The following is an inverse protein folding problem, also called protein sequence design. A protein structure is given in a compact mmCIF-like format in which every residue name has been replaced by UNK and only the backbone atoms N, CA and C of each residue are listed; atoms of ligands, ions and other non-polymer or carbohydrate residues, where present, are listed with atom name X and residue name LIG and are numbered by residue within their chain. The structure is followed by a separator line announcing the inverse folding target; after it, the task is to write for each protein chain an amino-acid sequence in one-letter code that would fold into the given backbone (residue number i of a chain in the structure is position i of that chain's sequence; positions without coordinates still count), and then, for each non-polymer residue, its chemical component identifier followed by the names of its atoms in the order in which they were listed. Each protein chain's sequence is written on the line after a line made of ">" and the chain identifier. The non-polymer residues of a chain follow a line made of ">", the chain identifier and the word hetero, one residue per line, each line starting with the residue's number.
data_IF_526912604996
#
_entry.id   IF_526912604996
#
_cell.length_a   1.000
_cell.length_b   1.000
_cell.length_c   1.000
_cell.angle_alpha   90.00
_cell.angle_beta   90.00
_cell.angle_gamma   90.00
#
_symmetry.space_group_name_H-M   'P 1'
#
loop_
_entity.id
_entity.type
_entity.pdbx_description
1 polymer ?
#
# COMPACT_ATOMS: atom_id res chain seq x y z
N UNK A 1 -54.71 -7.71 -45.00
CA UNK A 1 -54.44 -8.06 -46.35
C UNK A 1 -53.19 -6.98 -46.86
N UNK A 2 -52.05 -7.39 -47.15
CA UNK A 2 -51.02 -6.51 -47.23
C UNK A 2 -49.62 -6.71 -45.90
N UNK A 3 -48.71 -8.10 -46.33
CA UNK A 3 -47.18 -7.78 -46.95
C UNK A 3 -46.43 -7.41 -46.39
N UNK A 4 -46.10 -8.38 -45.46
CA UNK A 4 -44.35 -8.79 -44.82
C UNK A 4 -43.86 -8.70 -46.18
N UNK A 5 -42.64 -8.40 -46.71
CA UNK A 5 -42.05 -8.55 -47.52
C UNK A 5 -40.37 -9.46 -47.26
N UNK A 6 -40.60 -10.96 -47.06
CA UNK A 6 -39.52 -11.66 -47.00
C UNK A 6 -38.28 -11.44 -47.58
N UNK A 7 -37.15 -10.72 -47.15
CA UNK A 7 -35.99 -10.82 -47.76
C UNK A 7 -35.13 -11.04 -46.94
N UNK A 8 -35.53 -13.01 -46.60
CA UNK A 8 -34.84 -14.25 -46.46
C UNK A 8 -35.02 -14.75 -47.87
N UNK A 9 -34.70 -14.35 -48.54
CA UNK A 9 -34.29 -15.38 -49.74
C UNK A 9 -33.97 -16.74 -49.47
N UNK A 10 -34.26 -17.82 -49.90
CA UNK A 10 -33.86 -19.38 -49.65
C UNK A 10 -32.63 -19.92 -49.55
N UNK A 11 -31.78 -20.01 -48.45
CA UNK A 11 -30.94 -20.16 -47.72
C UNK A 11 -30.41 -21.76 -47.75
N UNK A 12 -31.14 -22.73 -48.77
CA UNK A 12 -31.37 -23.77 -48.95
C UNK A 12 -30.18 -24.25 -49.70
N UNK A 13 -29.61 -23.50 -49.94
CA UNK A 13 -28.22 -23.31 -51.56
C UNK A 13 -27.01 -23.47 -50.33
N UNK A 14 -27.20 -23.18 -49.27
CA UNK A 14 -25.44 -23.03 -48.76
C UNK A 14 -25.52 -24.52 -47.75
N UNK A 15 -24.71 -24.92 -48.55
CA UNK A 15 -23.70 -26.42 -48.01
C UNK A 15 -23.25 -25.68 -46.62
N UNK A 16 -23.73 -26.13 -45.16
CA UNK A 16 -22.92 -25.92 -43.78
C UNK A 16 -21.66 -26.88 -43.90
N UNK A 17 -20.39 -26.63 -44.15
CA UNK A 17 -19.49 -27.27 -43.88
C UNK A 17 -19.01 -27.61 -42.12
N UNK A 18 -18.86 -29.25 -42.63
CA UNK A 18 -18.07 -29.42 -41.07
C UNK A 18 -16.94 -28.41 -40.63
N UNK A 19 -16.57 -28.71 -39.50
CA UNK A 19 -15.46 -27.99 -39.07
C UNK A 19 -14.17 -28.58 -39.40
N UNK A 20 -14.39 -30.06 -40.01
CA UNK A 20 -13.22 -31.22 -40.32
C UNK A 20 -13.15 -30.57 -41.65
N UNK A 21 -14.23 -30.37 -42.51
CA UNK A 21 -14.21 -29.75 -44.21
C UNK A 21 -13.46 -28.40 -44.20
N UNK A 22 -13.60 -27.39 -43.50
CA UNK A 22 -12.67 -26.49 -43.75
C UNK A 22 -10.91 -26.68 -42.99
N UNK A 23 -10.80 -27.89 -42.60
CA UNK A 23 -9.26 -28.04 -41.89
C UNK A 23 -8.75 -28.67 -43.20
N UNK A 24 -8.93 -29.51 -44.19
CA UNK A 24 -8.84 -30.31 -45.64
C UNK A 24 -8.17 -29.62 -46.60
N UNK A 25 -8.78 -28.27 -46.68
CA UNK A 25 -8.55 -27.22 -48.02
C UNK A 25 -7.68 -26.45 -47.77
N UNK A 26 -7.15 -25.97 -47.03
CA UNK A 26 -5.88 -25.09 -46.79
C UNK A 26 -4.12 -25.00 -46.51
N UNK A 27 -3.78 -25.89 -48.01
CA UNK A 27 -2.52 -25.63 -47.67
C UNK A 27 -1.77 -24.22 -47.89
N UNK A 28 -1.25 -23.55 -47.02
CA UNK A 28 -0.45 -22.57 -47.05
C UNK A 28 -1.46 -21.21 -46.91
N UNK A 29 -1.67 -20.80 -45.49
CA UNK A 29 -1.51 -19.44 -45.67
C UNK A 29 -0.34 -19.23 -44.13
N UNK A 30 0.15 -18.70 -44.75
CA UNK A 30 1.08 -18.40 -43.54
C UNK A 30 0.35 -17.58 -42.02
N UNK A 31 0.62 -18.16 -40.80
CA UNK A 31 -0.69 -17.25 -40.30
C UNK A 31 -0.19 -15.94 -40.03
N UNK A 32 -1.39 -14.92 -40.19
CA UNK A 32 -1.28 -13.14 -40.46
C UNK A 32 -0.98 -12.58 -39.41
N UNK A 33 -0.87 -13.61 -38.57
CA UNK A 33 -0.68 -12.99 -36.94
C UNK A 33 1.17 -13.08 -36.48
N UNK A 34 1.53 -14.51 -37.06
CA UNK A 34 3.23 -14.73 -36.85
C UNK A 34 4.15 -13.18 -37.21
N UNK A 35 3.62 -12.24 -37.41
CA UNK A 35 4.84 -11.02 -37.59
C UNK A 35 4.11 -9.72 -36.55
N UNK A 36 3.01 -9.92 -35.94
CA UNK A 36 2.55 -8.52 -34.93
C UNK A 36 3.10 -9.09 -33.78
N UNK A 37 4.56 -8.41 -34.02
CA UNK A 37 4.80 -7.82 -32.86
C UNK A 37 3.90 -7.82 -31.48
N UNK A 38 3.54 -7.88 -30.19
CA UNK A 38 2.62 -8.09 -29.38
C UNK A 38 2.43 -6.25 -28.94
N UNK A 39 1.74 -6.18 -29.76
CA UNK A 39 1.41 -4.64 -29.17
C UNK A 39 -0.02 -4.05 -28.39
N UNK A 40 0.25 -3.88 -27.19
CA UNK A 40 -0.64 -3.81 -26.54
C UNK A 40 -1.88 -2.67 -27.67
N UNK A 41 -3.42 -2.92 -27.09
CA UNK A 41 -4.33 -1.87 -27.57
C UNK A 41 -4.19 -0.12 -27.08
N UNK A 42 -3.56 -0.67 -26.09
CA UNK A 42 -3.58 0.94 -25.44
C UNK A 42 -2.25 1.79 -26.23
N UNK A 43 -1.22 0.78 -26.38
CA UNK A 43 0.04 1.31 -27.26
C UNK A 43 -0.41 2.08 -28.43
N UNK A 44 -1.37 0.60 -29.48
CA UNK A 44 -2.00 0.98 -30.73
C UNK A 44 -2.79 2.31 -30.64
N UNK A 45 -3.68 2.60 -29.56
CA UNK A 45 -4.55 3.65 -29.49
C UNK A 45 -3.53 5.08 -29.54
N UNK A 46 -2.34 4.52 -28.71
CA UNK A 46 -1.23 6.08 -28.39
C UNK A 46 -0.44 6.28 -29.82
N UNK A 47 -0.09 5.51 -30.16
CA UNK A 47 0.18 5.51 -31.79
C UNK A 47 -0.40 6.42 -32.69
N UNK A 48 -1.55 5.87 -32.50
CA UNK A 48 -2.52 6.12 -33.46
C UNK A 48 -3.18 8.03 -33.16
N UNK A 49 -3.04 8.27 -31.85
CA UNK A 49 -3.54 9.67 -31.66
C UNK A 49 -2.27 10.53 -31.48
N UNK A 50 -1.01 10.16 -31.06
CA UNK A 50 -0.04 11.07 -30.61
C UNK A 50 1.49 10.89 -31.86
N UNK A 51 1.34 9.79 -32.59
CA UNK A 51 2.57 8.99 -33.44
C UNK A 51 3.18 8.29 -32.56
N UNK A 52 4.35 7.79 -33.54
CA UNK A 52 5.22 6.06 -33.10
C UNK A 52 6.24 7.49 -32.40
N UNK A 53 6.77 8.45 -33.07
CA UNK A 53 7.69 9.17 -32.65
C UNK A 53 7.30 10.08 -31.22
N UNK A 54 6.01 9.96 -30.53
CA UNK A 54 5.58 10.41 -29.17
C UNK A 54 5.70 9.21 -28.04
N UNK A 55 6.03 8.12 -28.54
CA UNK A 55 6.59 6.83 -28.11
C UNK A 55 7.58 6.97 -27.22
N UNK A 56 8.13 6.65 -26.09
CA UNK A 56 9.05 6.56 -25.77
C UNK A 56 10.43 7.50 -25.20
N UNK A 57 10.06 8.82 -25.43
CA UNK A 57 10.38 9.90 -26.20
C UNK A 57 10.93 10.27 -24.47
N UNK A 58 12.29 10.29 -24.83
CA UNK A 58 13.29 10.81 -23.69
C UNK A 58 13.00 12.76 -23.06
N UNK A 59 12.86 12.80 -23.74
CA UNK A 59 12.41 14.67 -23.57
C UNK A 59 11.67 14.69 -22.85
N UNK A 60 10.67 13.76 -22.24
CA UNK A 60 9.76 13.74 -20.96
C UNK A 60 9.85 13.00 -19.64
N UNK A 61 11.51 12.58 -19.70
CA UNK A 61 11.56 12.11 -18.79
C UNK A 61 12.05 12.16 -17.96
N UNK A 62 11.66 11.72 -16.49
CA UNK A 62 11.69 12.25 -15.15
C UNK A 62 11.14 13.68 -15.09
N UNK A 63 9.52 14.24 -16.23
CA UNK A 63 8.67 15.32 -15.88
C UNK A 63 7.73 14.22 -15.08
N UNK A 64 7.19 14.54 -13.99
CA UNK A 64 6.10 13.72 -12.80
C UNK A 64 5.10 14.73 -12.74
N UNK A 65 3.60 14.08 -13.28
CA UNK A 65 2.03 14.84 -12.90
C UNK A 65 2.13 14.25 -11.61
N UNK A 66 1.45 15.02 -10.56
CA UNK A 66 1.03 14.79 -9.22
C UNK A 66 -0.28 15.41 -9.36
N UNK A 67 -1.09 15.22 -9.69
CA UNK A 67 -2.47 16.46 -9.76
C UNK A 67 -3.90 14.78 -9.58
N UNK A 68 -4.72 15.91 -9.50
CA UNK A 68 -5.95 14.82 -9.52
C UNK A 68 -6.30 14.05 -10.75
N UNK A 69 -5.89 12.52 -9.61
CA UNK A 69 -6.04 11.10 -10.53
C UNK A 69 -6.92 10.10 -10.46
N UNK A 70 -6.94 9.09 -10.71
CA UNK A 70 -7.97 7.81 -11.01
C UNK A 70 -6.89 7.14 -10.23
N UNK A 71 -6.68 7.09 -8.96
CA UNK A 71 -5.71 6.15 -8.23
C UNK A 71 -6.68 4.68 -8.02
N UNK A 72 -7.87 4.46 -7.95
CA UNK A 72 -8.58 3.12 -8.16
C UNK A 72 -8.66 2.38 -9.34
N UNK A 73 -7.91 3.49 -10.84
CA UNK A 73 -7.80 2.58 -11.97
C UNK A 73 -6.61 2.24 -11.80
N UNK A 74 -5.54 3.07 -11.98
CA UNK A 74 -3.75 2.91 -11.66
C UNK A 74 -4.34 2.05 -11.14
N UNK A 75 -3.97 1.78 -9.89
CA UNK A 75 -3.92 0.22 -8.74
C UNK A 75 -4.89 -1.23 -9.48
N UNK A 76 -5.88 -0.91 -9.95
CA UNK A 76 -5.96 -1.88 -10.50
C UNK A 76 -5.63 -2.45 -11.83
N UNK A 77 -5.19 -1.80 -12.46
CA UNK A 77 -4.73 -1.93 -13.63
C UNK A 77 -3.15 -2.48 -13.63
N UNK A 78 -2.75 -2.10 -12.33
CA UNK A 78 -1.65 -2.50 -12.00
C UNK A 78 -1.26 -4.01 -11.39
N UNK A 79 -2.56 -3.89 -10.79
CA UNK A 79 -2.83 -5.41 -10.04
C UNK A 79 -3.18 -6.98 -11.35
N UNK A 80 -4.01 -6.19 -12.21
CA UNK A 80 -4.43 -7.28 -13.14
C UNK A 80 -3.39 -7.73 -13.92
N UNK A 81 -2.67 -6.49 -14.10
CA UNK A 81 -0.83 -6.38 -15.05
C UNK A 81 -0.15 -7.35 -14.33
N UNK A 82 -0.13 -7.75 -13.15
CA UNK A 82 1.08 -8.09 -12.47
C UNK A 82 1.92 -9.10 -12.99
N UNK A 83 1.25 -9.92 -13.77
CA UNK A 83 1.94 -10.66 -14.16
C UNK A 83 2.24 -10.41 -16.43
N UNK A 84 2.18 -9.27 -16.56
CA UNK A 84 2.92 -8.76 -18.01
C UNK A 84 3.88 -8.16 -17.78
N UNK A 85 4.73 -8.32 -19.24
CA UNK A 85 5.64 -8.32 -19.23
C UNK A 85 5.84 -6.94 -20.18
N UNK A 86 5.07 -6.48 -20.70
CA UNK A 86 4.48 -5.22 -22.00
C UNK A 86 3.64 -4.56 -21.42
N UNK A 87 3.47 -4.28 -19.99
CA UNK A 87 2.55 -3.24 -19.67
C UNK A 87 2.49 -1.67 -20.35
N UNK A 88 1.97 -1.44 -21.42
CA UNK A 88 2.56 -0.13 -21.94
C UNK A 88 2.05 0.67 -20.66
N UNK A 89 2.60 2.20 -20.20
CA UNK A 89 2.07 3.04 -19.39
C UNK A 89 2.26 4.48 -19.91
N UNK A 90 0.55 5.31 -19.89
CA UNK A 90 0.81 6.47 -20.71
C UNK A 90 0.13 7.19 -19.35
N UNK A 91 0.86 8.31 -18.57
CA UNK A 91 0.14 8.75 -17.03
C UNK A 91 -1.11 9.56 -17.45
N UNK A 92 -1.97 9.72 -19.04
CA UNK A 92 -2.72 10.51 -19.43
C UNK A 92 -3.56 9.43 -18.99
N UNK A 93 -3.87 8.45 -19.10
CA UNK A 93 -5.31 7.28 -19.00
C UNK A 93 -5.51 7.77 -17.37
N UNK A 94 -4.87 8.47 -16.32
CA UNK A 94 -4.62 7.86 -15.02
C UNK A 94 -5.14 9.78 -14.44
N UNK A 95 -4.43 10.43 -15.25
CA UNK A 95 -4.76 11.99 -15.09
C UNK A 95 -5.93 12.28 -15.37
N UNK A 96 -6.92 13.40 -14.05
CA UNK A 96 -8.73 13.33 -14.01
C UNK A 96 -8.69 14.63 -15.05
N UNK A 97 -7.94 15.21 -15.28
CA UNK A 97 -8.14 16.49 -15.86
C UNK A 97 -7.44 16.79 -17.47
N UNK A 98 -6.54 15.70 -17.91
CA UNK A 98 -5.45 15.57 -19.04
C UNK A 98 -6.61 15.52 -20.38
N UNK A 99 -7.54 16.88 -20.43
CA UNK A 99 -7.71 16.61 -21.89
C UNK A 99 -7.63 17.89 -22.77
N UNK A 100 -6.01 17.79 -23.18
CA UNK A 100 -5.36 18.40 -24.04
C UNK A 100 -4.06 17.43 -24.95
N UNK A 101 -4.79 17.61 -25.87
CA UNK A 101 -3.70 16.55 -26.96
C UNK A 101 -1.97 17.00 -26.24
N UNK A 102 -1.48 16.22 -26.55
CA UNK A 102 0.37 15.88 -26.70
C UNK A 102 1.30 16.27 -27.49
N UNK A 103 0.32 17.06 -28.52
CA UNK A 103 0.61 16.74 -29.64
C UNK A 103 1.38 18.27 -30.14
N UNK A 104 1.00 19.36 -29.22
CA UNK A 104 1.93 20.52 -29.22
C UNK A 104 2.14 21.67 -28.40
N UNK A 105 2.76 21.36 -26.99
CA UNK A 105 2.36 22.58 -25.72
C UNK A 105 3.69 22.79 -25.32
N UNK A 106 4.09 24.18 -25.30
CA UNK A 106 4.82 24.84 -24.84
C UNK A 106 5.51 23.96 -23.44
N UNK A 107 6.67 23.96 -22.75
CA UNK A 107 7.50 23.43 -21.17
C UNK A 107 6.28 24.47 -20.66
N UNK A 108 6.22 25.92 -20.60
CA UNK A 108 5.74 27.11 -19.85
C UNK A 108 4.20 26.47 -19.45
N UNK A 109 3.17 26.04 -20.53
CA UNK A 109 2.25 25.34 -20.05
C UNK A 109 1.92 24.51 -19.34
N UNK A 110 2.62 23.37 -19.48
CA UNK A 110 2.84 22.34 -18.80
C UNK A 110 3.44 22.70 -17.13
N UNK A 111 4.21 23.39 -16.93
CA UNK A 111 4.49 23.85 -15.80
C UNK A 111 3.15 24.72 -15.02
N UNK A 112 2.52 25.75 -15.53
CA UNK A 112 1.44 26.08 -15.22
C UNK A 112 -0.02 25.44 -15.18
N UNK A 113 -0.28 23.82 -15.81
CA UNK A 113 -0.60 22.90 -15.07
C UNK A 113 -0.52 22.27 -13.91
N UNK A 114 1.14 22.05 -14.16
CA UNK A 114 1.55 21.01 -12.76
C UNK A 114 1.14 22.34 -11.51
N UNK A 115 1.13 23.54 -11.55
CA UNK A 115 0.87 24.51 -10.12
C UNK A 115 -0.22 24.82 -10.33
N UNK A 116 -1.35 24.70 -10.99
CA UNK A 116 -2.91 24.47 -10.74
C UNK A 116 -3.28 23.16 -10.51
N UNK A 117 -2.62 22.42 -9.97
CA UNK A 117 -2.28 21.07 -9.70
C UNK A 117 -2.59 20.92 -8.28
N UNK A 118 -1.86 21.19 -7.74
CA UNK A 118 -1.15 21.19 -6.55
C UNK A 118 -2.10 21.32 -5.32
N UNK A 119 -3.56 22.64 -5.79
CA UNK A 119 -4.33 23.44 -4.43
C UNK A 119 -5.80 22.32 -5.11
N UNK A 120 -5.54 21.31 -5.66
CA UNK A 120 -6.99 20.10 -5.98
C UNK A 120 -7.30 18.89 -5.64
N UNK A 121 -5.77 18.28 -5.04
CA UNK A 121 -5.68 16.77 -4.68
C UNK A 121 -7.38 16.44 -4.23
N UNK A 122 -8.01 16.68 -3.16
CA UNK A 122 -9.14 16.29 -2.49
C UNK A 122 -10.29 15.68 -3.88
N UNK A 123 -10.05 15.85 -5.14
CA UNK A 123 -10.88 14.81 -5.91
C UNK A 123 -10.09 13.74 -6.90
N UNK A 124 -9.18 13.50 -6.18
CA UNK A 124 -8.95 11.75 -6.90
C UNK A 124 -9.80 10.96 -6.63
N UNK A 125 -9.83 10.01 -7.32
CA UNK A 125 -10.70 8.35 -6.72
C UNK A 125 -9.73 7.51 -5.51
N UNK A 126 -10.28 7.27 -4.67
CA UNK A 126 -8.65 6.31 -3.97
C UNK A 126 -9.41 5.30 -3.88
N UNK A 127 -8.34 4.19 -4.08
CA UNK A 127 -8.67 3.09 -4.07
C UNK A 127 -8.91 2.40 -2.83
N UNK A 128 -9.78 1.94 -2.93
CA UNK A 128 -10.87 1.17 -1.89
C UNK A 128 -10.74 -0.04 -1.74
N UNK A 129 -10.09 -0.81 -0.41
CA UNK A 129 -9.99 -1.81 0.32
C UNK A 129 -10.78 -2.34 1.30
N UNK A 130 -10.98 -3.29 1.47
CA UNK A 130 -12.01 -3.69 3.09
C UNK A 130 -11.28 -4.12 3.85
N UNK A 131 -11.28 -3.55 5.15
CA UNK A 131 -10.56 -4.35 6.37
C UNK A 131 -11.99 -4.58 7.37
N UNK A 132 -12.04 -5.58 7.90
CA UNK A 132 -12.51 -6.10 8.52
C UNK A 132 -14.74 -6.12 8.26
N UNK A 133 -14.59 -6.09 6.69
CA UNK A 133 -15.97 -5.71 6.49
C UNK A 133 -16.67 -4.53 6.17
N UNK A 134 -15.32 -3.38 6.80
CA UNK A 134 -15.79 -1.83 6.81
C UNK A 134 -14.56 -1.47 5.48
N UNK A 135 -15.18 -0.50 4.26
CA UNK A 135 -14.46 -0.24 3.63
C UNK A 135 -13.62 1.01 4.26
N UNK A 136 -12.75 0.93 3.82
CA UNK A 136 -11.12 2.38 4.02
C UNK A 136 -10.89 2.57 2.23
N UNK A 137 -10.52 3.67 2.46
CA UNK A 137 -10.00 4.27 1.13
C UNK A 137 -8.57 4.02 1.63
N UNK A 138 -7.45 3.86 0.63
CA UNK A 138 -5.65 3.66 0.90
C UNK A 138 -5.70 5.03 0.30
N UNK A 139 -4.86 5.60 1.41
CA UNK A 139 -3.78 6.99 1.61
C UNK A 139 -2.42 7.04 0.69
N UNK A 140 -2.43 8.20 -0.61
CA UNK A 140 -0.77 7.55 -0.80
C UNK A 140 -0.29 8.76 -1.37
N UNK A 141 0.65 9.26 -1.90
CA UNK A 141 0.96 10.36 -2.49
C UNK A 141 1.35 9.77 -4.03
N UNK A 142 0.82 9.95 -5.28
CA UNK A 142 1.63 9.16 -6.32
C UNK A 142 1.79 10.09 -7.73
N UNK A 143 3.45 10.05 -7.94
CA UNK A 143 3.55 10.29 -8.88
C UNK A 143 3.92 9.42 -10.14
N UNK A 144 3.63 10.34 -11.39
CA UNK A 144 3.43 9.50 -12.38
C UNK A 144 4.29 10.45 -13.63
N UNK A 145 4.94 9.16 -13.87
CA UNK A 145 5.91 10.33 -15.10
C UNK A 145 5.26 10.39 -16.64
N UNK A 146 5.65 11.91 -17.14
CA UNK A 146 4.69 11.89 -18.13
C UNK A 146 5.35 11.32 -19.47
N UNK A 147 6.40 10.16 -19.61
CA UNK A 147 6.79 10.02 -20.74
C UNK A 147 5.67 8.08 -20.75
N UNK A 148 5.28 8.18 -22.06
CA UNK A 148 4.53 7.02 -22.33
C UNK A 148 5.51 6.03 -23.01
N UNK A 149 5.63 4.80 -22.21
CA UNK A 149 6.78 4.10 -22.84
C UNK A 149 6.32 2.38 -22.05
N UNK A 150 6.91 1.19 -22.56
CA UNK A 150 6.61 0.30 -21.33
C UNK A 150 7.22 0.28 -20.21
N UNK A 151 6.77 -0.21 -18.98
CA UNK A 151 7.63 -0.37 -17.51
C UNK A 151 7.49 -1.77 -16.90
N UNK A 152 8.04 -2.10 -16.33
CA UNK A 152 8.45 -3.44 -15.60
C UNK A 152 7.13 -3.05 -14.79
N UNK A 153 6.34 -3.91 -14.80
CA UNK A 153 5.87 -3.91 -12.87
C UNK A 153 5.88 -5.32 -12.62
N UNK A 154 6.57 -6.64 -13.20
CA UNK A 154 6.85 -7.25 -12.76
C UNK A 154 7.97 -7.65 -11.72
N UNK A 155 8.57 -6.56 -11.37
CA UNK A 155 10.02 -6.24 -10.47
C UNK A 155 9.35 -4.92 -10.08
N UNK A 156 8.46 -4.94 -9.11
CA UNK A 156 8.33 -3.32 -8.49
C UNK A 156 9.61 -2.99 -7.52
N UNK A 157 9.89 -1.70 -6.48
CA UNK A 157 11.06 -1.43 -6.06
C UNK A 157 10.09 -0.75 -4.71
N UNK A 158 10.39 -1.58 -3.82
CA UNK A 158 9.98 -1.61 -2.05
C UNK A 158 10.47 -1.13 -0.85
N UNK A 159 10.58 0.14 -0.89
CA UNK A 159 10.76 1.05 0.19
C UNK A 159 10.95 0.92 1.37
N UNK A 160 11.43 0.50 2.56
CA UNK A 160 10.48 0.58 3.84
C UNK A 160 11.52 1.58 4.82
N UNK A 161 11.01 2.67 5.35
CA UNK A 161 11.71 3.33 6.12
C UNK A 161 10.77 4.09 7.27
N UNK A 162 11.10 3.62 8.52
CA UNK A 162 10.81 3.65 9.82
C UNK A 162 11.62 4.22 11.01
N UNK A 163 11.68 5.57 11.24
CA UNK A 163 12.71 5.94 12.13
C UNK A 163 11.81 6.29 13.54
N UNK A 164 11.89 5.78 14.21
CA UNK A 164 11.02 6.13 15.58
C UNK A 164 11.72 7.62 16.52
N UNK A 165 12.72 8.02 16.19
CA UNK A 165 13.28 9.30 16.62
C UNK A 165 13.28 10.69 16.16
N UNK A 166 13.17 10.66 14.85
CA UNK A 166 12.48 11.76 13.67
C UNK A 166 10.84 11.47 13.42
N UNK A 167 10.30 10.53 14.20
CA UNK A 167 9.00 10.24 13.73
C UNK A 167 8.37 10.41 12.21
N UNK A 168 9.55 9.87 11.72
CA UNK A 168 9.23 9.49 10.14
C UNK A 168 9.04 8.11 9.89
N UNK A 169 7.77 8.11 8.86
CA UNK A 169 7.22 6.39 8.25
C UNK A 169 7.07 7.36 6.98
N UNK A 170 7.28 5.88 6.17
CA UNK A 170 7.21 6.15 4.73
C UNK A 170 7.84 4.97 3.86
N UNK A 171 6.64 4.38 3.28
CA UNK A 171 6.70 3.21 2.44
C UNK A 171 6.58 3.50 0.96
N UNK A 172 7.37 3.26 -0.06
CA UNK A 172 7.48 3.57 -1.50
C UNK A 172 7.05 2.24 -2.65
N UNK A 173 6.44 2.28 -3.23
CA UNK A 173 6.68 1.16 -4.60
C UNK A 173 6.62 2.30 -5.68
N UNK A 174 8.28 1.50 -6.20
CA UNK A 174 8.60 2.24 -7.00
C UNK A 174 8.53 1.49 -8.65
N UNK A 175 8.05 1.77 -9.78
CA UNK A 175 7.84 1.44 -11.19
C UNK A 175 9.05 1.68 -12.61
N UNK A 176 9.45 0.81 -12.89
CA UNK A 176 11.02 1.53 -13.94
C UNK A 176 10.15 1.39 -15.17
N UNK A 177 10.97 1.95 -15.77
CA UNK A 177 11.04 1.88 -17.08
C UNK A 177 11.16 0.77 -17.94
N UNK A 178 10.71 -0.12 -18.42
CA UNK A 178 11.33 -1.60 -19.06
C UNK A 178 13.09 -1.45 -19.27
N UNK A 179 13.10 -0.22 -20.31
CA UNK A 179 14.64 0.59 -20.91
C UNK A 179 15.26 0.12 -20.07
N UNK A 180 15.01 1.04 -18.30
CA UNK A 180 16.01 1.13 -17.94
C UNK A 180 16.23 0.35 -16.53
N UNK A 181 15.56 -0.41 -16.78
CA UNK A 181 15.59 -1.95 -15.62
C UNK A 181 16.58 -1.89 -14.77
N UNK A 182 17.49 -2.17 -16.01
CA UNK A 182 18.93 -2.74 -15.92
C UNK A 182 20.00 -1.64 -15.10
N UNK A 183 19.51 -0.23 -14.45
CA UNK A 183 20.00 0.66 -13.69
C UNK A 183 19.78 0.29 -12.94
N UNK A 184 18.77 0.00 -12.14
CA UNK A 184 18.20 -0.34 -11.32
C UNK A 184 19.36 -1.56 -10.71
N UNK A 185 19.47 -1.41 -9.02
CA UNK A 185 20.23 -2.57 -8.54
C UNK A 185 18.90 -2.89 -7.57
N UNK A 186 18.95 -4.17 -7.28
CA UNK A 186 17.73 -5.02 -6.65
C UNK A 186 18.83 -5.97 -5.47
N UNK A 187 18.80 -4.64 -4.60
CA UNK A 187 20.05 -5.94 -3.24
C UNK A 187 19.37 -6.82 -2.55
N UNK A 188 18.13 -5.57 -2.11
CA UNK A 188 17.62 -6.40 -0.89
C UNK A 188 17.64 -6.53 0.20
N UNK A 189 19.18 -6.15 0.56
CA UNK A 189 19.76 -7.25 2.03
C UNK A 189 20.07 -5.91 2.34
N UNK A 190 20.37 -4.65 2.15
CA UNK A 190 21.09 -3.41 2.18
C UNK A 190 19.32 -3.19 3.27
N UNK A 191 19.84 -2.47 4.55
CA UNK A 191 18.46 -2.11 5.30
C UNK A 191 18.90 -0.60 5.46
N UNK A 192 19.78 -0.29 4.34
CA UNK A 192 20.48 1.06 3.54
C UNK A 192 19.31 1.86 2.65
N UNK A 193 19.19 3.01 2.96
CA UNK A 193 18.27 3.56 1.86
C UNK A 193 18.72 3.98 0.64
N UNK A 194 19.93 3.57 0.35
CA UNK A 194 20.23 3.20 -0.77
C UNK A 194 20.68 2.36 -1.72
N UNK A 195 19.41 1.08 -1.50
CA UNK A 195 19.47 0.73 -2.73
C UNK A 195 18.29 1.13 -3.57
N UNK A 196 17.78 2.46 -3.61
CA UNK A 196 17.85 3.52 -4.40
C UNK A 196 18.08 4.49 -4.80
N UNK A 197 19.52 4.32 -4.79
CA UNK A 197 20.22 5.00 -6.10
C UNK A 197 20.43 5.03 -7.40
N UNK A 198 18.80 4.37 -7.77
CA UNK A 198 18.47 4.30 -9.51
C UNK A 198 18.02 6.40 -9.23
N UNK A 199 17.79 6.91 -10.26
CA UNK A 199 17.77 8.25 -10.08
C UNK A 199 16.28 8.69 -10.52
N UNK A 200 15.21 9.25 -9.63
CA UNK A 200 14.00 9.03 -9.62
C UNK A 200 13.48 9.24 -10.90
N UNK A 201 14.22 9.95 -12.46
CA UNK A 201 13.81 10.36 -14.05
C UNK A 201 13.08 9.29 -14.62
N UNK A 202 14.05 7.27 -13.90
CA UNK A 202 13.82 6.68 -14.66
C UNK A 202 11.86 6.00 -13.79
N UNK A 203 11.86 6.28 -13.19
CA UNK A 203 10.87 5.68 -12.37
C UNK A 203 9.69 6.24 -13.11
N UNK A 204 8.86 5.35 -13.73
CA UNK A 204 7.65 5.60 -14.40
C UNK A 204 6.65 5.80 -13.17
N UNK A 205 6.46 5.51 -12.52
CA UNK A 205 5.28 5.10 -11.22
C UNK A 205 5.96 5.20 -9.86
N UNK A 206 5.38 5.88 -8.97
CA UNK A 206 5.93 6.38 -7.54
C UNK A 206 4.69 6.23 -6.90
N UNK A 207 4.58 5.26 -6.14
CA UNK A 207 3.55 5.44 -4.89
C UNK A 207 3.90 5.36 -3.44
N UNK A 208 3.37 6.42 -2.46
CA UNK A 208 4.07 6.85 -1.36
C UNK A 208 3.24 6.52 -0.39
N UNK A 209 3.07 5.60 0.72
CA UNK A 209 1.86 5.50 1.61
C UNK A 209 2.36 5.95 3.31
N UNK A 210 2.41 6.69 4.29
CA UNK A 210 2.16 6.35 5.20
C UNK A 210 1.97 5.77 6.42
N UNK A 211 0.96 4.73 5.95
CA UNK A 211 0.00 3.88 6.88
C UNK A 211 0.93 2.67 5.90
N UNK A 212 1.24 1.54 7.30
CA UNK A 212 1.81 0.46 6.33
C UNK A 212 0.64 -0.69 5.94
N UNK A 213 -1.00 -0.44 5.95
CA UNK A 213 -1.47 -1.50 6.10
C UNK A 213 -2.22 -0.87 4.53
N UNK A 214 -2.40 0.08 4.48
CA UNK A 214 -2.55 1.17 3.05
C UNK A 214 -1.18 0.77 2.06
N UNK A 215 0.21 0.46 2.69
CA UNK A 215 1.03 0.30 1.64
C UNK A 215 0.78 -1.45 0.73
N UNK A 216 0.55 -2.18 1.74
CA UNK A 216 0.26 -3.67 1.59
C UNK A 216 -0.37 -3.43 0.22
N UNK A 217 -1.72 -2.84 0.85
CA UNK A 217 -3.03 -3.12 -0.23
C UNK A 217 -2.68 -1.70 -1.03
N UNK A 218 -2.03 -1.40 -1.44
CA UNK A 218 -1.76 -0.57 -2.98
C UNK A 218 -0.40 -1.26 -3.52
N UNK A 219 -0.03 -2.28 -3.11
CA UNK A 219 1.29 -3.17 -3.85
C UNK A 219 0.43 -4.77 -3.76
N UNK A 220 1.29 -5.31 -5.22
CA UNK A 220 0.53 -6.67 -5.94
C UNK A 220 0.26 -7.29 -4.76
N UNK A 221 -0.89 -8.06 -4.79
CA UNK A 221 -1.22 -8.84 -3.97
C UNK A 221 -0.67 -10.48 -3.73
N UNK A 222 0.37 -10.68 -4.74
CA UNK A 222 1.12 -11.80 -5.30
C UNK A 222 2.26 -11.18 -3.50
N UNK A 223 2.79 -10.00 -3.31
CA UNK A 223 3.97 -9.87 -2.88
C UNK A 223 3.42 -9.52 -1.10
N UNK A 224 1.95 -9.78 -0.78
CA UNK A 224 1.61 -9.13 0.62
C UNK A 224 1.96 -10.05 1.43
N UNK A 225 2.65 -11.28 1.26
CA UNK A 225 3.19 -11.89 2.52
C UNK A 225 4.24 -11.70 2.69
N UNK A 226 5.19 -11.26 1.70
CA UNK A 226 6.56 -11.00 1.81
C UNK A 226 7.17 -9.60 2.51
N UNK A 227 5.29 -8.72 2.31
CA UNK A 227 5.63 -6.70 2.53
C UNK A 227 5.78 -7.00 3.64
N UNK A 228 4.29 -7.83 4.67
CA UNK A 228 3.80 -7.56 5.72
C UNK A 228 5.37 -8.28 6.64
N UNK A 229 6.00 -9.72 6.21
CA UNK A 229 7.21 -10.05 6.90
C UNK A 229 8.08 -9.03 7.05
N UNK A 230 8.69 -8.14 6.07
CA UNK A 230 9.68 -6.98 5.76
C UNK A 230 9.02 -6.25 7.25
N UNK A 231 7.55 -5.53 7.27
CA UNK A 231 7.21 -4.69 7.98
C UNK A 231 7.23 -5.03 9.48
N UNK A 232 6.90 -6.49 9.50
CA UNK A 232 7.02 -6.70 10.98
C UNK A 232 8.39 -6.79 11.53
N UNK A 233 9.37 -7.17 10.85
CA UNK A 233 11.01 -6.81 10.94
C UNK A 233 10.85 -5.27 11.52
N UNK A 234 10.91 -5.02 10.41
CA UNK A 234 11.03 -3.44 10.88
C UNK A 234 10.42 -2.87 11.69
N UNK A 235 9.54 -3.04 12.52
CA UNK A 235 8.52 -2.41 13.39
C UNK A 235 9.45 -3.13 14.86
N UNK A 236 9.66 -4.64 14.90
CA UNK A 236 10.17 -5.31 15.83
C UNK A 236 11.51 -4.54 15.92
N UNK A 237 12.47 -4.33 15.15
CA UNK A 237 13.88 -3.31 15.13
C UNK A 237 13.56 -2.01 15.39
N UNK A 238 12.45 -1.08 15.26
CA UNK A 238 12.45 0.04 16.09
C UNK A 238 12.10 -0.03 17.39
N UNK A 239 11.02 -1.16 17.62
CA UNK A 239 10.61 -1.58 19.20
C UNK A 239 11.92 -1.52 20.11
N UNK A 240 13.07 -2.17 19.39
CA UNK A 240 14.49 -2.79 20.32
C UNK A 240 15.36 -0.87 20.93
N UNK A 241 14.57 0.02 19.58
CA UNK A 241 15.56 1.25 19.60
C UNK A 241 14.92 2.73 20.83
N UNK A 242 13.58 2.29 20.61
CA UNK A 242 12.25 3.31 21.15
C UNK A 242 12.46 3.13 22.82
N UNK A 243 12.92 4.63 23.25
CA UNK A 243 13.58 4.41 24.49
C UNK A 243 12.12 5.62 25.18
N UNK A 244 12.20 7.07 24.39
CA UNK A 244 11.09 8.10 24.80
C UNK A 244 9.64 8.06 24.57
N UNK A 245 9.08 8.64 25.51
CA UNK A 245 8.02 8.58 25.38
C UNK A 245 6.97 8.67 24.08
N UNK A 246 7.97 9.72 23.39
CA UNK A 246 7.49 9.85 21.69
C UNK A 246 7.75 9.07 20.87
N UNK A 247 8.91 8.51 21.58
CA UNK A 247 9.34 7.63 20.20
C UNK A 247 8.10 6.27 20.36
N UNK A 248 8.37 5.49 21.79
CA UNK A 248 7.17 4.88 22.07
C UNK A 248 5.72 5.18 21.41
N UNK A 249 5.16 6.35 21.85
CA UNK A 249 4.07 7.23 20.76
C UNK A 249 3.51 6.56 19.70
N UNK A 250 4.60 7.23 18.87
CA UNK A 250 4.79 6.98 17.46
C UNK A 250 4.80 5.65 16.65
N UNK A 251 5.61 4.91 17.67
CA UNK A 251 5.69 3.28 17.05
C UNK A 251 4.69 3.33 16.92
N UNK A 252 3.91 2.96 18.50
CA UNK A 252 2.90 1.91 18.68
C UNK A 252 1.33 2.63 17.90
N UNK A 253 1.09 3.92 17.58
CA UNK A 253 0.05 4.47 16.92
C UNK A 253 0.43 4.29 15.84
N UNK A 254 1.10 3.63 14.56
CA UNK A 254 1.42 3.77 13.41
C UNK A 254 1.38 2.23 13.17
N UNK A 255 1.61 1.47 14.19
CA UNK A 255 2.06 -0.30 14.15
C UNK A 255 0.58 -1.07 14.00
N UNK A 256 0.16 -1.46 12.57
CA UNK A 256 -1.05 -2.22 12.04
C UNK A 256 -1.21 -3.34 12.80
N UNK A 257 -2.32 -4.07 13.11
CA UNK A 257 -2.55 -5.40 14.00
C UNK A 257 -2.03 -6.49 13.36
N UNK A 258 -1.58 -6.60 12.15
CA UNK A 258 -0.74 -7.46 11.72
C UNK A 258 0.92 -7.80 12.32
N UNK A 259 1.22 -6.56 12.94
CA UNK A 259 2.51 -6.10 13.42
C UNK A 259 2.05 -6.64 14.74
N UNK A 260 1.11 -6.18 15.40
CA UNK A 260 0.97 -6.27 16.96
C UNK A 260 0.66 -8.08 17.58
N UNK A 261 -0.02 -8.43 16.42
CA UNK A 261 0.17 -9.70 16.57
C UNK A 261 1.00 -10.88 16.29
N UNK A 262 2.65 -10.28 15.58
CA UNK A 262 3.72 -10.83 15.66
C UNK A 262 4.85 -10.64 16.36
N UNK A 263 4.36 -9.56 16.66
CA UNK A 263 5.81 -8.90 17.56
C UNK A 263 6.54 -9.38 18.10
N UNK A 264 5.80 -9.89 19.63
CA UNK A 264 6.56 -10.65 20.54
C UNK A 264 7.55 -11.81 19.71
N UNK A 265 6.61 -13.01 19.10
CA UNK A 265 7.39 -13.43 18.65
C UNK A 265 8.16 -12.86 17.39
N UNK A 266 8.75 -11.80 16.91
CA UNK A 266 9.73 -11.47 15.98
C UNK A 266 10.91 -10.88 17.02
N UNK A 267 10.97 -10.22 18.09
CA UNK A 267 11.71 -9.75 18.69
C UNK A 267 12.23 -10.86 19.25
N UNK A 268 11.73 -11.95 19.30
CA UNK A 268 12.74 -13.59 19.25
C UNK A 268 13.56 -13.80 18.58
N UNK A 269 13.48 -13.68 16.98
CA UNK A 269 14.52 -14.38 15.74
C UNK A 269 15.50 -12.74 15.73
N UNK A 270 15.11 -12.18 16.21
CA UNK A 270 16.42 -10.67 15.86
C UNK A 270 17.29 -10.79 16.99
N UNK A 271 16.57 -11.14 18.58
CA UNK A 271 17.30 -10.94 19.53
C UNK A 271 17.65 -12.37 20.37
N UNK A 272 18.34 -12.98 20.13
CA UNK A 272 18.65 -14.31 20.51
C UNK A 272 18.84 -14.03 22.10
N UNK A 273 19.73 -13.14 22.44
CA UNK A 273 20.06 -13.38 23.35
C UNK A 273 19.22 -12.83 25.02
N UNK A 274 18.07 -12.25 24.28
CA UNK A 274 16.90 -12.56 25.73
C UNK A 274 16.21 -13.44 25.61
N UNK A 275 15.03 -14.00 26.59
CA UNK A 275 14.40 -15.03 27.17
C UNK A 275 13.40 -14.44 26.16
N UNK A 276 12.34 -15.30 26.14
CA UNK A 276 10.74 -15.04 25.88
C UNK A 276 10.22 -13.79 26.67
N UNK A 277 10.73 -13.85 28.08
CA UNK A 277 10.48 -12.93 29.09
C UNK A 277 11.03 -11.96 28.84
N UNK A 278 12.02 -11.79 28.63
CA UNK A 278 13.03 -10.52 28.26
C UNK A 278 11.89 -9.96 27.01
N UNK A 279 11.91 -10.43 26.04
CA UNK A 279 11.23 -9.83 25.26
C UNK A 279 9.64 -9.18 25.62
N UNK A 280 8.97 -9.87 26.57
CA UNK A 280 7.93 -9.31 27.09
C UNK A 280 7.81 -8.15 28.10
N UNK A 281 9.22 -8.19 28.84
CA UNK A 281 9.45 -6.93 29.78
C UNK A 281 9.90 -5.93 29.07
N UNK A 282 10.50 -5.71 27.62
CA UNK A 282 10.37 -4.93 27.02
C UNK A 282 9.61 -3.89 26.57
N UNK A 283 8.34 -4.90 26.16
CA UNK A 283 7.01 -4.52 25.82
C UNK A 283 6.61 -3.24 26.87
N UNK A 284 6.51 -4.36 28.16
CA UNK A 284 6.03 -3.72 29.56
C UNK A 284 6.58 -2.38 29.77
N UNK A 285 8.14 -2.41 29.47
CA UNK A 285 8.58 -1.14 29.27
C UNK A 285 8.07 -0.20 29.04
N UNK A 286 7.55 -0.39 27.17
CA UNK A 286 7.22 0.85 26.63
C UNK A 286 5.55 1.43 27.10
N UNK A 287 4.99 -0.05 27.40
CA UNK A 287 4.02 0.46 28.63
C UNK A 287 4.19 1.29 29.59
N UNK A 288 4.96 0.87 30.72
CA UNK A 288 5.25 1.81 31.77
C UNK A 288 5.91 3.39 31.29
N UNK A 289 6.41 3.64 30.32
CA UNK A 289 6.93 4.81 29.75
C UNK A 289 5.82 5.82 29.71
N UNK A 290 5.17 4.90 28.31
CA UNK A 290 3.78 6.01 28.10
C UNK A 290 2.89 6.44 29.19
N UNK A 291 2.68 5.07 30.31
CA UNK A 291 2.13 5.84 31.78
C UNK A 291 2.77 6.83 32.90
N UNK A 292 3.79 6.86 32.04
CA UNK A 292 4.62 8.41 33.18
C UNK A 292 4.38 9.51 32.42
N UNK A 293 4.39 9.82 31.35
CA UNK A 293 3.66 11.36 30.83
C UNK A 293 2.01 11.52 31.36
N UNK A 294 1.58 10.46 31.66
CA UNK A 294 0.43 10.89 32.14
C UNK A 294 0.19 11.47 33.41
N UNK A 295 0.88 11.71 33.94
CA UNK A 295 1.63 12.20 35.40
C UNK A 295 1.96 13.87 35.32
N UNK A 296 2.80 13.86 34.21
CA UNK A 296 3.10 15.34 34.04
C UNK A 296 1.99 16.45 33.38
N UNK A 297 0.59 16.04 33.46
CA UNK A 297 -0.10 16.58 32.77
C UNK A 297 -0.40 18.48 33.41
N UNK A 298 0.82 18.75 32.72
CA UNK A 298 0.94 20.75 33.48
C UNK A 298 -0.17 21.25 31.90
N UNK A 299 -1.05 22.33 32.81
CA UNK A 299 -2.10 23.20 32.54
C UNK A 299 -2.31 23.49 30.91
N UNK A 300 -1.45 23.09 29.78
CA UNK A 300 -1.09 23.25 28.65
C UNK A 300 -1.22 21.69 27.73
N UNK A 301 -1.30 20.59 28.36
CA UNK A 301 -1.71 19.02 27.77
C UNK A 301 -2.41 18.65 26.91
N UNK A 302 -3.59 19.29 26.69
CA UNK A 302 -4.39 18.96 25.95
C UNK A 302 -4.56 18.43 24.72
N UNK A 303 -3.57 17.96 24.42
CA UNK A 303 -3.08 17.59 22.78
C UNK A 303 -2.32 15.75 23.17
N UNK A 304 -1.93 15.67 24.08
CA UNK A 304 -0.73 14.12 24.44
C UNK A 304 -2.05 12.92 25.34
N UNK A 305 -2.83 12.23 23.65
CA UNK A 305 -3.71 11.07 23.59
C UNK A 305 -2.38 10.39 23.44
N UNK A 306 -2.04 9.33 24.66
CA UNK A 306 -1.52 8.09 24.41
C UNK A 306 -2.40 6.91 24.49
N UNK A 307 -4.15 6.93 24.70
CA UNK A 307 -4.52 6.10 24.79
C UNK A 307 -4.65 4.94 23.70
N UNK A 308 -4.34 5.48 22.47
CA UNK A 308 -3.88 4.61 21.35
C UNK A 308 -3.05 3.68 21.52
N UNK A 309 -1.86 4.37 21.67
CA UNK A 309 -0.49 3.46 21.60
C UNK A 309 -0.65 2.70 22.66
N UNK A 310 -1.28 2.89 23.91
CA UNK A 310 -1.49 2.16 25.02
C UNK A 310 -2.30 0.60 24.78
N UNK A 311 -3.13 0.83 23.68
CA UNK A 311 -3.85 -0.20 23.57
C UNK A 311 -3.16 -0.89 22.77
N UNK A 312 -2.31 -0.15 21.84
CA UNK A 312 -1.72 -0.77 20.79
C UNK A 312 -0.69 -1.97 21.48
N UNK A 313 -0.37 -1.19 22.70
CA UNK A 313 0.98 -2.36 23.39
C UNK A 313 0.23 -3.59 23.96
N UNK A 314 -0.95 -3.12 24.60
CA UNK A 314 -2.07 -4.26 25.04
C UNK A 314 -1.75 -5.18 24.21
N UNK A 315 -2.47 -5.03 22.95
CA UNK A 315 -3.11 -5.95 22.15
C UNK A 315 -1.49 -6.83 21.62
N UNK A 316 -0.37 -6.18 21.43
CA UNK A 316 1.13 -7.20 21.25
C UNK A 316 0.93 -8.56 22.58
N UNK A 317 0.40 -8.05 23.84
CA UNK A 317 0.77 -8.93 24.72
C UNK A 317 -0.64 -10.04 24.32
N UNK A 318 -1.79 -9.24 24.09
CA UNK A 318 -3.23 -10.11 23.85
C UNK A 318 -3.60 -11.34 25.41
N UNK A 319 -3.62 -12.72 25.23
CA UNK A 319 -4.55 -13.00 26.25
C UNK A 319 -2.87 -13.84 27.06
N UNK A 320 -1.86 -12.95 27.42
CA UNK A 320 -0.60 -13.50 27.63
C UNK A 320 -0.37 -13.69 29.00
N UNK A 321 0.20 -15.20 29.82
CA UNK A 321 0.23 -14.92 31.43
C UNK A 321 1.10 -13.92 31.90
N UNK A 322 2.03 -13.30 31.66
CA UNK A 322 3.18 -12.20 31.62
C UNK A 322 2.33 -11.40 32.03
N UNK A 323 1.00 -10.41 31.38
CA UNK A 323 0.43 -9.40 31.67
C UNK A 323 -0.88 -9.70 32.55
N UNK A 324 -1.42 -10.64 32.87
CA UNK A 324 -2.27 -10.73 34.12
C UNK A 324 -0.98 -11.09 35.10
N UNK A 325 -0.35 -11.88 35.16
CA UNK A 325 0.55 -11.46 36.49
C UNK A 325 1.25 -10.21 36.94
N UNK A 326 1.52 -9.28 35.87
CA UNK A 326 2.14 -7.67 36.13
C UNK A 326 0.58 -7.16 36.59
N UNK A 327 -0.40 -7.13 36.22
CA UNK A 327 -1.92 -6.34 36.33
C UNK A 327 -1.72 -6.65 37.96
N UNK A 328 -2.24 -8.04 38.22
CA UNK A 328 -2.63 -8.83 39.29
C UNK A 328 -1.25 -8.18 40.14
N UNK A 329 -0.74 -8.40 40.48
CA UNK A 329 0.58 -7.47 41.37
C UNK A 329 0.79 -6.05 41.33
N UNK A 330 0.16 -5.65 40.44
CA UNK A 330 0.13 -4.13 40.21
C UNK A 330 -1.19 -3.10 39.96
N UNK A 331 -2.71 -3.19 40.82
CA UNK A 331 -3.31 -2.74 40.49
C UNK A 331 -3.58 -1.06 40.85
N UNK A 332 -2.99 -0.39 41.57
CA UNK A 332 -2.89 0.85 40.97
C UNK A 332 -2.23 1.09 39.68
N UNK A 333 -1.32 0.65 39.55
CA UNK A 333 -1.25 0.63 38.23
C UNK A 333 -2.26 0.43 37.34
N UNK A 334 -3.04 -0.43 36.88
CA UNK A 334 -4.25 -0.66 36.07
C UNK A 334 -5.07 0.32 36.32
N UNK A 335 -5.18 0.46 37.38
CA UNK A 335 -6.29 1.93 37.82
C UNK A 335 -6.10 3.30 37.43
N UNK A 336 -4.37 3.35 37.25
CA UNK A 336 -3.78 4.61 36.56
C UNK A 336 -4.60 4.68 35.34
N UNK A 337 -4.33 3.29 34.67
CA UNK A 337 -4.02 3.48 33.45
C UNK A 337 -5.35 3.38 32.84
N UNK A 338 -6.44 2.97 33.56
CA UNK A 338 -7.76 3.40 33.06
C UNK A 338 -8.65 4.83 33.17
N UNK A 339 -8.19 5.50 34.16
CA UNK A 339 -8.39 7.06 34.91
C UNK A 339 -7.98 7.85 33.78
N UNK A 340 -6.79 7.48 33.35
CA UNK A 340 -6.30 8.29 32.28
C UNK A 340 -6.33 7.73 30.50
N UNK A 341 -7.30 7.06 30.35
CA UNK A 341 -7.79 6.40 28.99
C UNK A 341 -9.04 7.60 28.68
N UNK A 342 -8.69 8.51 27.41
CA UNK A 342 -9.03 9.57 26.89
C UNK A 342 -9.51 9.41 25.65
N UNK A 343 -11.09 9.73 25.11
CA UNK A 343 -11.64 9.77 23.94
C UNK A 343 -11.76 8.30 23.14
N UNK A 344 -11.97 7.96 22.29
CA UNK A 344 -12.59 6.96 21.12
C UNK A 344 -11.41 6.24 20.18
N UNK A 345 -11.38 4.68 20.05
CA UNK A 345 -10.34 4.75 19.08
C UNK A 345 -11.68 3.82 18.07
N UNK A 346 -11.47 3.38 17.32
CA UNK A 346 -12.06 2.14 16.33
C UNK A 346 -11.25 1.06 16.80
N UNK A 347 -12.10 -0.62 17.01
CA UNK A 347 -12.05 -1.32 17.73
C UNK A 347 -12.98 -1.86 16.60
N UNK A 348 -12.74 -3.32 16.24
CA UNK A 348 -13.51 -4.44 15.26
C UNK A 348 -14.12 -3.16 14.09
N UNK A 349 -14.06 -2.02 13.38
CA UNK A 349 -14.41 -1.15 13.00
C UNK A 349 -15.23 -0.17 13.21
N UNK A 350 -15.76 -0.78 14.77
CA UNK A 350 -16.73 0.64 15.81
C UNK A 350 -15.78 1.09 16.58
N UNK A 351 -16.72 2.39 16.70
CA UNK A 351 -15.61 3.34 17.62
C UNK A 351 -16.33 3.11 19.05
N UNK A 352 -15.39 2.89 19.93
CA UNK A 352 -15.34 2.58 21.47
C UNK A 352 -14.82 3.71 22.35
N UNK A 353 -15.56 3.56 23.28
CA UNK A 353 -14.38 4.60 24.63
C UNK A 353 -13.33 3.72 24.62
N UNK A 354 -12.05 4.36 24.92
CA UNK A 354 -10.47 4.37 24.96
C UNK A 354 -11.23 3.22 26.49
N UNK A 355 -11.70 3.80 27.46
CA UNK A 355 -12.02 3.23 28.83
C UNK A 355 -12.71 2.19 28.75
N UNK A 356 -14.01 1.90 27.98
CA UNK A 356 -14.16 0.71 27.41
C UNK A 356 -13.64 -0.50 26.91
N UNK A 357 -12.97 -0.07 26.04
CA UNK A 357 -12.04 -1.24 25.13
C UNK A 357 -10.77 -1.81 26.09
N UNK A 358 -10.09 -0.68 27.38
CA UNK A 358 -9.23 -1.39 28.62
C UNK A 358 -10.34 -2.01 29.13
N UNK A 359 -11.79 -2.09 29.78
CA UNK A 359 -12.27 -2.55 30.84
C UNK A 359 -12.40 -3.73 30.04
N UNK A 360 -13.12 -4.05 28.89
CA UNK A 360 -13.40 -5.11 27.97
C UNK A 360 -11.86 -6.11 27.87
N UNK A 361 -10.96 -5.49 27.66
CA UNK A 361 -10.06 -6.19 27.43
C UNK A 361 -9.04 -7.02 28.54
N UNK A 362 -9.15 -6.18 29.96
CA UNK A 362 -9.29 -6.63 31.59
C UNK A 362 -10.15 -7.94 32.00
N UNK A 363 -11.65 -7.33 31.20
CA UNK A 363 -12.37 -8.60 31.77
C UNK A 363 -12.44 -9.91 30.94
N UNK A 364 -11.68 -9.74 29.51
CA UNK A 364 -11.28 -10.82 28.68
C UNK A 364 -9.75 -11.53 29.30
N UNK A 365 -9.17 -10.83 29.54
CA UNK A 365 -7.83 -11.25 30.06
C UNK A 365 -8.14 -12.29 31.81
N UNK A 366 -8.99 -11.74 32.30
CA UNK A 366 -9.67 -12.29 33.72
C UNK A 366 -10.02 -14.10 33.68
N UNK A 367 -11.21 -13.95 32.77
CA UNK A 367 -12.02 -14.50 32.20
C UNK A 367 -10.99 -16.23 31.53
N UNK A 368 -10.39 -15.53 30.60
CA UNK A 368 -9.59 -16.50 30.01
C UNK A 368 -8.50 -16.94 30.23
N UNK A 369 -7.85 -16.62 31.98
CA UNK A 369 -6.75 -17.42 32.91
C UNK A 369 -7.52 -18.24 34.05
N UNK A 370 -8.98 -17.67 34.27
CA UNK A 370 -9.51 -18.05 35.60
C UNK A 370 -9.89 -19.59 35.00
N UNK A 371 -9.56 -20.11 33.82
CA UNK A 371 -10.05 -21.35 33.39
C UNK A 371 -9.15 -22.03 33.16
N UNK A 372 -7.99 -21.93 33.46
CA UNK A 372 -6.19 -22.60 33.38
C UNK A 372 -5.49 -22.94 34.14
N UNK A 373 -6.47 -22.56 35.50
CA UNK A 373 -6.07 -23.23 36.84
C UNK A 373 -6.39 -24.53 37.40
#
# INVERSE_FOLDING_TARGET
>A
MGTFDDEFGDLSQYKILSFEEVNQGFEGNKDPLQGIKSTSFAEISFEKKFGIENKCNEEKLGVFYHGQMRIDELISDLHKNSNNERFFFNFGNYAVNYGFGLNKENPAMIKKMMEASYNDISRSTPYQYYKNQHRRDAKADIYLNMMACHVDILQPGYLFYLDVASQTIEFRIEYVYSNYIKLRNFDNNTSSNKDYELNNKYNAIVVIAKNALDFVMLASPADEDYLKEKIIRLFAQEALKASSQAEVKFLYENMPDFVTAKLLETLGIDNKDTSKEGHEDLIWSHLEILSRGMENQDLFSWNLDFSGAMLNILKVFGNSKFLFKKFKSNQTFVKKIFENLEGESVINGEKSSNKIAFASFISTLCSTMEWKI
#
